data_IF_310591683567
#
_entry.id   IF_310591683567
#
_cell.length_a   1.000
_cell.length_b   1.000
_cell.length_c   1.000
_cell.angle_alpha   90.00
_cell.angle_beta   90.00
_cell.angle_gamma   90.00
#
_symmetry.space_group_name_H-M   'P 1'
#
loop_
_entity.id
_entity.type
_entity.pdbx_description
1 polymer ?
#
# COMPACT_ATOMS: atom_id res chain seq x y z
N UNK A 1 15.71 2.61 2.31
CA UNK A 1 15.06 2.08 3.07
C UNK A 1 14.92 1.42 4.83
N UNK A 2 14.54 2.03 5.48
CA UNK A 2 14.19 1.60 7.35
C UNK A 2 14.30 0.35 7.23
N UNK A 3 15.17 0.07 8.46
CA UNK A 3 14.75 -1.31 9.31
C UNK A 3 13.10 -2.02 9.24
N UNK A 4 12.39 -1.31 9.71
CA UNK A 4 10.83 -1.29 9.56
C UNK A 4 10.13 -1.39 8.61
N UNK A 5 10.82 -1.05 7.56
CA UNK A 5 9.66 -0.55 6.62
C UNK A 5 10.50 -2.09 5.61
N UNK A 6 11.52 -2.32 5.90
CA UNK A 6 12.50 -3.65 4.86
C UNK A 6 11.37 -4.91 5.80
N UNK A 7 11.84 -4.81 6.87
CA UNK A 7 10.64 -5.79 7.62
C UNK A 7 9.20 -6.01 7.54
N UNK A 8 8.44 -5.04 7.38
CA UNK A 8 7.30 -5.21 6.48
C UNK A 8 6.84 -5.63 5.54
N UNK A 9 8.08 -5.18 3.77
CA UNK A 9 8.05 -5.42 2.68
C UNK A 9 8.19 -6.80 3.18
N UNK A 10 9.45 -7.25 4.13
CA UNK A 10 9.91 -9.09 3.70
C UNK A 10 8.87 -9.84 4.09
N UNK A 11 7.82 -9.66 5.31
CA UNK A 11 6.32 -10.73 5.26
C UNK A 11 5.58 -10.23 4.37
N UNK A 12 5.83 -10.05 3.05
CA UNK A 12 4.95 -9.99 2.04
C UNK A 12 3.52 -9.03 1.92
N UNK A 13 2.58 -9.30 1.03
CA UNK A 13 1.25 -8.88 1.66
C UNK A 13 0.69 -8.74 2.43
N UNK A 14 -0.39 -7.85 2.75
CA UNK A 14 -1.30 -8.58 3.78
C UNK A 14 -1.89 -9.40 3.60
N UNK A 15 -2.05 -10.37 4.78
CA UNK A 15 -2.95 -11.24 4.36
C UNK A 15 -4.58 -11.16 3.99
N UNK A 16 -5.34 -11.76 4.11
CA UNK A 16 -6.70 -12.12 3.81
C UNK A 16 -7.35 -11.84 5.77
N UNK A 17 -8.52 -11.27 5.84
CA UNK A 17 -10.29 -11.60 6.86
C UNK A 17 -9.31 -12.91 7.46
N UNK A 18 -9.42 -14.02 6.39
CA UNK A 18 -9.43 -15.31 6.97
C UNK A 18 -8.10 -16.15 8.01
N UNK A 19 -7.68 -14.62 7.85
CA UNK A 19 -5.70 -15.14 8.58
C UNK A 19 -6.05 -15.46 10.35
N UNK A 20 -4.86 -16.01 10.85
CA UNK A 20 -5.14 -16.08 12.41
C UNK A 20 -5.18 -14.64 12.72
N UNK A 21 -5.75 -14.77 13.96
CA UNK A 21 -5.38 -13.03 14.78
C UNK A 21 -3.89 -12.89 15.25
N UNK A 22 -2.92 -14.09 15.51
CA UNK A 22 -1.42 -13.62 15.48
C UNK A 22 -1.16 -12.89 14.72
N UNK A 23 -0.89 -13.40 13.34
CA UNK A 23 -0.63 -12.70 12.21
C UNK A 23 -1.07 -11.19 11.99
N UNK A 24 -2.85 -10.99 12.23
CA UNK A 24 -3.02 -9.99 12.01
C UNK A 24 -2.76 -8.39 12.59
N UNK A 25 -2.52 -9.51 14.42
CA UNK A 25 -1.90 -8.52 15.36
C UNK A 25 -0.07 -8.39 14.93
N UNK A 26 0.29 -8.91 14.31
CA UNK A 26 1.93 -8.81 13.96
C UNK A 26 2.19 -7.91 13.02
N UNK A 27 1.63 -7.78 11.75
CA UNK A 27 1.14 -7.34 10.45
C UNK A 27 0.82 -6.08 11.17
N UNK A 28 -0.48 -5.30 12.30
CA UNK A 28 -0.35 -4.07 12.84
C UNK A 28 0.75 -3.65 13.78
N UNK A 29 1.23 -3.91 14.80
CA UNK A 29 2.63 -3.96 15.07
C UNK A 29 3.78 -3.51 14.07
N UNK A 30 4.12 -4.55 13.01
CA UNK A 30 5.04 -4.23 12.18
C UNK A 30 4.47 -2.39 11.33
N UNK A 31 3.38 -2.14 11.29
CA UNK A 31 3.10 -0.93 10.58
C UNK A 31 2.84 0.06 11.72
N UNK A 32 2.75 -0.81 12.88
CA UNK A 32 2.76 0.85 13.56
C UNK A 32 3.99 1.68 13.62
N UNK A 33 5.00 0.43 14.13
CA UNK A 33 6.29 0.12 14.05
C UNK A 33 7.28 1.78 12.45
N UNK A 34 6.29 2.09 11.64
CA UNK A 34 6.88 2.78 10.66
C UNK A 34 6.45 4.19 11.17
N UNK A 35 7.35 4.90 11.30
CA UNK A 35 7.46 6.24 11.09
C UNK A 35 7.17 7.56 10.21
N UNK A 36 6.12 7.96 9.72
CA UNK A 36 5.16 9.10 8.78
C UNK A 36 6.63 10.31 9.28
N UNK A 37 6.84 10.51 8.12
CA UNK A 37 7.31 11.04 6.91
C UNK A 37 7.73 9.57 6.23
N UNK A 38 7.20 8.73 5.42
CA UNK A 38 8.12 7.81 4.75
C UNK A 38 8.66 8.54 3.20
N UNK A 39 9.40 7.70 2.82
CA UNK A 39 10.69 8.49 1.48
C UNK A 39 9.79 7.46 0.70
N UNK A 40 9.98 8.57 -0.75
CA UNK A 40 9.57 8.11 -2.27
C UNK A 40 9.52 6.30 -2.50
N UNK A 41 10.97 5.91 -2.11
CA UNK A 41 11.49 4.73 -1.97
C UNK A 41 10.57 3.78 -1.02
N UNK A 42 10.46 4.03 -0.06
CA UNK A 42 9.38 3.55 1.30
C UNK A 42 8.49 3.55 0.65
N UNK A 43 7.80 4.42 -0.04
CA UNK A 43 6.13 4.48 -0.51
C UNK A 43 6.00 3.37 -1.56
N UNK A 44 7.12 3.25 -2.59
CA UNK A 44 6.87 2.32 -3.31
C UNK A 44 7.07 1.10 -3.05
N UNK A 45 7.82 0.58 -2.20
CA UNK A 45 7.72 -1.08 -1.49
C UNK A 45 6.77 -0.75 -0.76
N UNK A 46 5.91 -0.38 -0.17
CA UNK A 46 4.75 -1.02 0.86
C UNK A 46 4.00 -0.72 0.02
N UNK A 47 3.72 0.08 -1.26
CA UNK A 47 2.32 -0.30 -2.05
C UNK A 47 2.46 -1.65 -2.46
N UNK A 48 3.31 -2.10 -2.74
CA UNK A 48 3.73 -3.80 -3.29
C UNK A 48 3.32 -4.48 -1.93
N UNK A 49 2.60 -4.21 -0.60
CA UNK A 49 2.62 -4.77 0.38
C UNK A 49 1.04 -4.78 0.76
N UNK A 50 0.02 -4.78 -0.44
CA UNK A 50 -1.61 -4.81 -0.19
C UNK A 50 -2.35 -6.19 -0.32
N UNK A 51 -3.13 -6.65 -0.07
CA UNK A 51 -3.63 -7.60 0.50
C UNK A 51 -4.29 -8.25 -0.01
N UNK A 52 -5.45 -9.26 -0.70
CA UNK A 52 -6.61 -9.49 -1.36
C UNK A 52 -7.80 -8.88 -1.19
N UNK A 53 -7.56 -7.87 -0.03
CA UNK A 53 -9.02 -6.95 0.82
C UNK A 53 -8.42 -6.23 1.88
N UNK A 54 -8.95 -5.94 2.75
CA UNK A 54 -9.03 -4.41 3.37
C UNK A 54 -8.09 -4.82 5.00
N UNK A 55 -8.14 -6.11 4.81
CA UNK A 55 -7.48 -7.13 6.21
C UNK A 55 -7.83 -6.35 7.18
N UNK A 56 -8.98 -6.07 7.88
CA UNK A 56 -10.23 -5.48 8.83
C UNK A 56 -9.42 -3.95 8.57
N UNK A 57 -8.84 -3.14 7.95
CA UNK A 57 -8.97 -1.63 7.59
C UNK A 57 -7.62 -1.71 8.10
N UNK A 58 -6.45 -2.68 8.08
CA UNK A 58 -5.09 -2.40 8.20
C UNK A 58 -4.95 -1.73 7.01
N UNK A 59 -5.24 -2.24 5.61
CA UNK A 59 -4.97 -1.97 4.43
C UNK A 59 -5.40 -0.49 4.15
N UNK A 60 -6.16 0.50 4.91
CA UNK A 60 -6.58 2.23 5.17
C UNK A 60 -5.07 2.82 5.73
N UNK A 61 -4.63 1.76 6.94
CA UNK A 61 -3.53 2.45 7.89
C UNK A 61 -2.16 2.65 6.99
N UNK A 62 -2.00 1.33 5.79
CA UNK A 62 -0.85 1.28 5.13
C UNK A 62 -1.49 2.71 4.14
N UNK A 63 -2.39 2.83 3.21
CA UNK A 63 -2.80 3.90 2.21
C UNK A 63 -1.88 5.29 2.95
N UNK A 64 -2.96 5.59 4.23
CA UNK A 64 -2.73 7.11 4.89
C UNK A 64 -1.13 6.90 4.98
N UNK A 65 -0.16 5.93 5.58
CA UNK A 65 1.24 5.85 5.51
C UNK A 65 2.08 6.27 4.46
N UNK A 66 1.57 5.64 3.28
CA UNK A 66 2.06 5.67 1.83
C UNK A 66 1.85 7.45 1.63
N UNK A 67 0.87 7.65 2.00
CA UNK A 67 0.05 9.40 1.70
C UNK A 67 1.28 10.43 2.26
N UNK A 68 2.08 9.94 3.26
CA UNK A 68 2.77 10.66 3.94
C UNK A 68 4.07 11.21 3.40
N UNK A 69 4.49 10.62 2.44
CA UNK A 69 5.47 10.29 1.19
C UNK A 69 5.39 11.89 0.89
N UNK A 70 6.84 12.95 0.73
CA UNK A 70 6.95 13.64 -0.14
C UNK A 70 6.67 13.44 -1.42
N UNK A 71 6.17 14.33 -2.12
CA UNK A 71 5.96 14.01 -4.19
C UNK A 71 4.43 13.11 -4.22
N UNK A 72 4.65 12.58 -5.68
CA UNK A 72 3.74 12.25 -6.55
C UNK A 72 3.71 10.78 -5.40
N UNK A 73 2.29 10.28 -5.68
CA UNK A 73 2.27 8.89 -4.89
C UNK A 73 2.36 7.73 -5.69
N UNK A 74 3.22 6.66 -5.39
CA UNK A 74 3.26 5.87 -6.35
C UNK A 74 2.71 5.35 -7.85
N UNK A 75 2.86 5.35 -8.56
CA UNK A 75 2.26 5.01 -9.76
C UNK A 75 1.87 3.10 -9.20
N UNK A 76 0.28 3.22 -9.44
CA UNK A 76 0.45 1.92 -9.37
C UNK A 76 -0.69 1.19 -10.86
N UNK A 77 -0.58 -0.24 -10.87
CA UNK A 77 -0.62 -0.69 -12.04
C UNK A 77 -2.36 -0.62 -12.08
N UNK A 78 -2.73 -0.51 -12.86
CA UNK A 78 -4.48 -1.17 -13.49
C UNK A 78 -4.58 -2.44 -12.31
N UNK A 79 -5.71 -2.95 -11.98
CA UNK A 79 -5.95 -4.46 -11.40
C UNK A 79 -6.34 -4.91 -12.42
N UNK A 80 -5.93 -6.32 -12.75
CA UNK A 80 -6.77 -7.06 -13.13
C UNK A 80 -8.29 -7.45 -13.23
N UNK A 81 -9.11 -7.73 -14.73
CA UNK A 81 -10.23 -8.19 -13.69
C UNK A 81 -10.87 -8.72 -12.74
N UNK A 82 -10.13 -9.65 -12.17
CA UNK A 82 -10.14 -10.39 -11.13
C UNK A 82 -9.65 -9.95 -9.56
N UNK A 83 -8.74 -8.71 -10.08
CA UNK A 83 -8.54 -8.15 -8.54
C UNK A 83 -9.77 -7.73 -8.19
N UNK A 84 -9.89 -8.01 -6.47
CA UNK A 84 -10.43 -7.78 -5.40
C UNK A 84 -10.86 -6.05 -5.31
N UNK A 85 -11.89 -5.51 -5.32
CA UNK A 85 -12.73 -4.53 -4.93
C UNK A 85 -11.13 -3.39 -3.79
N UNK A 86 -10.74 -3.97 -2.95
CA UNK A 86 -9.72 -3.50 -2.89
C UNK A 86 -8.87 -2.65 -3.48
N UNK A 87 -8.43 -3.49 -4.83
CA UNK A 87 -7.10 -3.37 -5.92
C UNK A 87 -7.65 -2.19 -5.94
N UNK A 88 -9.26 -2.20 -6.78
CA UNK A 88 -9.56 -1.13 -7.53
C UNK A 88 -9.92 -0.07 -6.77
N UNK A 89 -10.05 0.47 -5.72
CA UNK A 89 -10.50 1.14 -4.58
C UNK A 89 -8.93 1.98 -5.12
N UNK A 90 -7.82 1.15 -4.86
CA UNK A 90 -6.33 1.81 -4.56
C UNK A 90 -6.32 2.78 -6.22
N UNK A 91 -6.24 1.58 -6.95
CA UNK A 91 -6.52 2.53 -8.65
C UNK A 91 -7.35 3.57 -8.68
N UNK A 92 -9.00 3.58 -8.38
CA UNK A 92 -9.01 4.47 -8.05
C UNK A 92 -8.52 6.19 -7.54
N UNK A 93 -7.99 5.85 -6.60
CA UNK A 93 -7.50 6.88 -5.66
C UNK A 93 -6.08 7.41 -6.14
N UNK A 94 -4.95 6.60 -6.65
CA UNK A 94 -3.78 6.97 -7.04
C UNK A 94 -3.44 6.75 -8.53
N UNK A 95 -3.91 5.93 -8.97
CA UNK A 95 -4.01 5.48 -10.97
C UNK A 95 -4.27 6.64 -11.53
N UNK A 96 -5.66 7.24 -11.33
CA UNK A 96 -5.74 7.98 -12.42
C UNK A 96 -5.24 9.53 -12.25
N UNK A 97 -4.42 9.76 -11.61
CA UNK A 97 -3.14 10.57 -11.24
C UNK A 97 -2.23 10.36 -12.03
N UNK A 98 -1.83 9.48 -12.16
CA UNK A 98 -0.79 9.23 -13.40
C UNK A 98 -0.88 9.02 -14.95
N UNK A 99 -2.57 9.18 -15.13
CA UNK A 99 -3.00 9.48 -16.26
C UNK A 99 -3.27 10.91 -17.10
N UNK A 100 -3.32 11.56 -15.89
CA UNK A 100 -3.31 13.19 -16.39
C UNK A 100 -1.82 13.40 -16.82
N UNK A 101 -1.09 13.51 -16.22
CA UNK A 101 0.22 13.65 -16.46
C UNK A 101 0.94 13.44 -18.18
N UNK A 102 0.71 12.59 -18.15
CA UNK A 102 0.66 11.78 -19.25
C UNK A 102 0.15 12.39 -21.10
N UNK A 103 -0.95 13.02 -20.69
CA UNK A 103 -1.73 13.61 -22.04
C UNK A 103 -2.04 14.77 -22.53
N UNK A 104 -0.90 15.61 -21.84
CA UNK A 104 -0.75 17.29 -21.98
C UNK A 104 0.37 17.14 -22.55
N UNK A 105 1.21 16.51 -23.44
CA UNK A 105 2.60 16.82 -24.18
C UNK A 105 2.25 16.11 -25.64
N UNK A 106 0.62 15.97 -26.35
CA UNK A 106 0.49 15.79 -27.72
C UNK A 106 0.77 17.18 -28.94
#
# INVERSE_FOLDING_TARGET
MRPEVQTFVAHGPLPDWDADEEEIDRRVRQLEAISAPVTPDEAQALAACFGPDDCYGVAWSLVHLIETSPGPVPPLTPPDTDAGEWHQTLWNRWGQHALTDGDLTR
#
